data_IF_760065047270
#
_entry.id   IF_760065047270
#
_cell.length_a   1.000
_cell.length_b   1.000
_cell.length_c   1.000
_cell.angle_alpha   90.00
_cell.angle_beta   90.00
_cell.angle_gamma   90.00
#
_symmetry.space_group_name_H-M   'P 1'
#
loop_
_entity.id
_entity.type
_entity.pdbx_description
1 polymer ?
#
# COMPACT_ATOMS: atom_id res chain seq x y z
N UNK A 1 -41.46 13.94 -64.35
CA UNK A 1 -42.04 13.34 -65.33
C UNK A 1 -41.97 11.57 -65.23
N UNK A 2 -42.70 11.01 -65.13
CA UNK A 2 -42.81 9.63 -65.43
C UNK A 2 -41.62 8.44 -64.68
N UNK A 3 -42.29 7.89 -63.48
CA UNK A 3 -42.57 6.50 -63.17
C UNK A 3 -42.11 5.22 -64.40
N UNK A 4 -40.84 4.37 -64.15
CA UNK A 4 -41.16 3.09 -64.66
C UNK A 4 -40.23 2.31 -64.67
N UNK A 5 -39.90 1.42 -63.46
CA UNK A 5 -41.03 0.11 -62.66
C UNK A 5 -41.04 -1.41 -63.98
N UNK A 6 -40.05 -2.25 -62.63
CA UNK A 6 -40.46 -3.74 -63.22
C UNK A 6 -38.88 -4.41 -62.62
N UNK A 7 -39.12 -5.48 -61.93
CA UNK A 7 -38.26 -6.14 -61.28
C UNK A 7 -38.01 -6.90 -62.74
N UNK A 8 -37.39 -8.16 -62.49
CA UNK A 8 -37.56 -9.99 -61.46
C UNK A 8 -35.95 -10.32 -62.32
N UNK A 9 -36.04 -11.14 -60.99
CA UNK A 9 -35.25 -13.00 -61.26
C UNK A 9 -33.19 -12.30 -60.35
N UNK A 10 -33.98 -13.44 -59.29
CA UNK A 10 -32.33 -13.82 -58.44
C UNK A 10 -32.23 -15.26 -58.76
N UNK A 11 -31.43 -15.29 -58.42
CA UNK A 11 -30.21 -16.83 -58.27
C UNK A 11 -28.92 -16.75 -58.52
N UNK A 12 -28.00 -16.43 -58.02
CA UNK A 12 -27.00 -17.53 -57.23
C UNK A 12 -25.82 -18.20 -58.51
N UNK A 13 -24.77 -17.75 -59.38
CA UNK A 13 -23.73 -18.31 -59.38
C UNK A 13 -22.45 -17.48 -58.38
N UNK A 14 -22.04 -18.36 -57.77
CA UNK A 14 -20.22 -18.03 -57.43
C UNK A 14 -19.79 -19.32 -56.93
N UNK A 15 -18.63 -19.67 -57.41
CA UNK A 15 -17.76 -21.23 -57.28
C UNK A 15 -16.93 -21.11 -56.22
N UNK A 16 -16.58 -21.63 -55.82
CA UNK A 16 -14.89 -22.05 -55.98
C UNK A 16 -13.46 -20.98 -55.87
N UNK A 17 -12.74 -20.98 -55.07
CA UNK A 17 -11.65 -21.82 -55.03
C UNK A 17 -10.61 -21.49 -53.66
N UNK A 18 -10.34 -22.34 -52.88
CA UNK A 18 -8.80 -22.68 -52.66
C UNK A 18 -8.03 -21.65 -52.48
N UNK A 19 -7.43 -21.94 -51.34
CA UNK A 19 -6.42 -22.67 -51.10
C UNK A 19 -5.28 -22.02 -50.95
N UNK A 20 -4.37 -22.26 -50.27
CA UNK A 20 -2.48 -21.65 -50.33
C UNK A 20 -2.09 -20.80 -49.83
N UNK A 21 -1.41 -20.90 -48.49
CA UNK A 21 0.20 -20.88 -48.06
C UNK A 21 0.64 -19.62 -47.59
N UNK A 22 1.01 -19.84 -46.36
CA UNK A 22 1.96 -18.94 -45.49
C UNK A 22 2.99 -18.51 -46.86
N UNK A 23 3.69 -17.77 -46.49
CA UNK A 23 4.85 -17.22 -45.95
C UNK A 23 5.39 -15.69 -46.47
N UNK A 24 6.16 -15.35 -45.21
CA UNK A 24 7.12 -14.24 -44.63
C UNK A 24 6.56 -12.87 -44.74
N UNK A 25 6.81 -12.22 -44.18
CA UNK A 25 7.62 -10.88 -43.38
C UNK A 25 7.54 -9.98 -43.02
N UNK A 26 8.30 -9.53 -41.93
CA UNK A 26 7.75 -8.85 -40.64
C UNK A 26 8.03 -7.82 -40.95
N UNK A 27 6.70 -7.10 -39.79
CA UNK A 27 6.45 -5.78 -39.44
C UNK A 27 5.50 -6.10 -38.71
N UNK A 28 5.11 -5.20 -37.42
CA UNK A 28 6.29 -4.23 -36.75
C UNK A 28 6.11 -4.37 -34.88
N UNK A 29 7.43 -4.06 -34.49
CA UNK A 29 6.93 -4.42 -33.28
C UNK A 29 6.46 -2.81 -32.78
N UNK A 30 5.23 -3.21 -31.94
CA UNK A 30 5.02 -1.81 -30.99
C UNK A 30 4.79 -2.40 -29.64
N UNK A 31 6.36 -1.80 -29.35
CA UNK A 31 6.35 -1.68 -27.82
C UNK A 31 5.42 -0.32 -27.74
N UNK A 32 4.88 -0.84 -26.12
CA UNK A 32 4.61 0.55 -25.56
C UNK A 32 3.19 0.14 -24.45
N UNK A 33 3.76 -0.19 -23.72
CA UNK A 33 3.31 0.09 -22.37
C UNK A 33 3.72 -1.06 -21.19
N UNK A 34 5.05 -1.34 -20.61
CA UNK A 34 5.53 -1.76 -19.57
C UNK A 34 4.98 -0.45 -18.40
N UNK A 35 3.81 -0.79 -18.27
CA UNK A 35 3.23 -0.53 -16.86
C UNK A 35 3.67 -1.73 -16.01
N UNK A 36 5.02 -1.78 -15.21
CA UNK A 36 5.68 -2.61 -14.14
C UNK A 36 4.54 -2.85 -13.41
N UNK A 37 3.97 -4.03 -13.83
CA UNK A 37 3.33 -4.94 -12.85
C UNK A 37 3.80 -5.19 -11.86
N UNK A 38 3.80 -4.61 -10.50
CA UNK A 38 4.49 -5.23 -9.09
C UNK A 38 3.94 -6.52 -9.25
N UNK A 39 5.39 -7.30 -9.10
CA UNK A 39 4.90 -8.92 -8.62
C UNK A 39 4.20 -8.89 -7.56
N UNK A 40 2.87 -9.54 -7.56
CA UNK A 40 2.52 -9.77 -5.74
C UNK A 40 3.24 -11.26 -5.33
N UNK A 41 3.96 -10.57 -4.80
CA UNK A 41 4.69 -11.18 -3.76
C UNK A 41 3.45 -12.71 -2.94
N UNK A 42 3.45 -13.79 -3.46
CA UNK A 42 2.28 -14.80 -3.62
C UNK A 42 2.39 -14.84 -1.83
N UNK A 43 0.64 -15.05 -1.11
CA UNK A 43 1.05 -15.45 0.28
C UNK A 43 0.98 -16.37 0.70
N UNK A 44 1.94 -17.36 0.39
CA UNK A 44 2.09 -19.07 0.44
C UNK A 44 2.73 -18.72 2.08
N UNK A 45 1.86 -19.97 2.87
CA UNK A 45 1.99 -19.90 4.26
C UNK A 45 1.19 -18.79 4.92
N UNK A 46 0.75 -17.99 4.85
CA UNK A 46 -0.22 -17.06 5.06
C UNK A 46 -1.55 -18.03 5.56
N UNK A 47 -1.57 -17.92 7.32
CA UNK A 47 -2.93 -18.08 7.80
C UNK A 47 -4.07 -17.04 7.47
N UNK A 48 -5.07 -18.19 6.57
CA UNK A 48 -6.03 -16.59 6.06
C UNK A 48 -7.32 -16.70 6.98
N UNK A 49 -7.02 -17.40 8.13
CA UNK A 49 -8.37 -17.28 8.90
C UNK A 49 -7.55 -16.23 9.95
N UNK A 50 -6.48 -16.02 10.24
CA UNK A 50 -5.61 -15.10 10.87
C UNK A 50 -5.42 -13.86 10.95
N UNK A 51 -4.97 -13.75 9.44
CA UNK A 51 -4.98 -12.37 8.73
C UNK A 51 -6.47 -11.84 8.70
N UNK A 52 -7.38 -12.51 8.55
CA UNK A 52 -8.80 -11.93 8.36
C UNK A 52 -8.62 -11.23 9.72
N UNK A 53 -8.78 -12.09 10.52
CA UNK A 53 -8.69 -11.53 12.35
C UNK A 53 -7.91 -10.31 12.64
N UNK A 54 -6.44 -10.29 12.38
CA UNK A 54 -5.56 -9.71 12.12
C UNK A 54 -6.07 -8.23 11.84
N UNK A 55 -6.34 -8.06 10.58
CA UNK A 55 -6.81 -7.39 9.92
C UNK A 55 -8.43 -6.40 10.19
N UNK A 56 -9.23 -7.25 11.27
CA UNK A 56 -10.36 -7.03 11.75
C UNK A 56 -10.02 -5.87 12.71
N UNK A 57 -9.24 -6.62 13.84
CA UNK A 57 -8.56 -5.29 14.89
C UNK A 57 -8.46 -4.43 14.60
N UNK A 58 -7.84 -3.69 13.02
CA UNK A 58 -7.25 -2.58 13.21
C UNK A 58 -8.83 -2.09 12.16
N UNK A 59 -9.40 -2.30 12.32
CA UNK A 59 -10.79 -1.74 11.06
C UNK A 59 -11.86 -1.27 12.13
N UNK A 60 -12.40 0.31 11.67
CA UNK A 60 -13.65 0.89 12.60
C UNK A 60 -14.41 -0.03 12.68
N UNK A 61 -15.32 -0.87 13.46
CA UNK A 61 -16.40 -1.53 13.64
C UNK A 61 -17.70 -0.92 14.07
N UNK A 62 -17.55 0.63 14.65
CA UNK A 62 -18.86 1.56 15.24
C UNK A 62 -19.04 2.21 13.79
N UNK A 63 -17.83 3.27 13.16
CA UNK A 63 -18.36 3.90 12.26
C UNK A 63 -18.37 4.94 13.29
N UNK A 64 -16.83 5.49 13.98
CA UNK A 64 -17.05 6.29 15.11
C UNK A 64 -16.98 7.65 14.99
N UNK A 65 -16.14 8.29 13.64
CA UNK A 65 -15.93 8.79 12.86
C UNK A 65 -17.08 9.70 11.49
N UNK A 66 -18.18 8.47 11.80
CA UNK A 66 -19.24 8.71 10.53
C UNK A 66 -18.52 8.93 8.87
N UNK A 67 -17.93 8.12 8.78
CA UNK A 67 -17.22 8.23 7.28
C UNK A 67 -15.95 9.44 7.26
N UNK A 68 -16.06 10.09 8.03
CA UNK A 68 -14.80 11.24 8.15
C UNK A 68 -13.79 10.91 7.33
N UNK A 69 -12.78 9.53 7.86
CA UNK A 69 -11.65 9.35 7.33
C UNK A 69 -12.00 8.48 6.60
N UNK A 70 -10.92 8.26 4.92
CA UNK A 70 -11.23 7.27 4.04
C UNK A 70 -10.45 5.54 4.81
N UNK A 71 -11.62 4.70 4.33
CA UNK A 71 -11.54 3.19 4.45
C UNK A 71 -9.30 3.25 4.08
N UNK A 72 -9.08 2.50 5.21
CA UNK A 72 -7.66 2.12 5.17
C UNK A 72 -7.46 1.01 3.85
N UNK A 73 -6.33 1.33 3.40
CA UNK A 73 -5.67 0.02 2.24
C UNK A 73 -5.93 -1.03 3.16
N UNK A 74 -5.86 -2.19 2.28
CA UNK A 74 -5.96 -3.68 3.15
C UNK A 74 -4.08 -4.17 3.55
N UNK A 75 -4.23 -4.97 4.12
CA UNK A 75 -2.58 -5.50 4.88
C UNK A 75 -2.30 -6.11 3.31
N UNK A 76 -1.05 -5.96 2.92
CA UNK A 76 -0.32 -6.75 1.79
C UNK A 76 0.01 -8.28 2.18
N UNK A 77 0.01 -8.94 1.33
CA UNK A 77 0.53 -10.43 1.85
C UNK A 77 1.78 -10.51 2.71
N UNK A 78 3.18 -9.41 2.44
CA UNK A 78 4.40 -9.43 2.82
C UNK A 78 3.72 -9.32 4.47
N UNK A 79 3.37 -8.33 4.57
CA UNK A 79 2.82 -7.61 6.19
C UNK A 79 2.03 -8.65 6.41
N UNK A 80 1.18 -9.38 6.27
CA UNK A 80 0.64 -10.21 6.79
C UNK A 80 1.36 -11.01 7.23
N UNK A 81 2.50 -11.56 6.38
CA UNK A 81 2.80 -12.75 6.71
C UNK A 81 4.12 -12.30 7.92
N UNK A 82 4.63 -11.25 7.72
CA UNK A 82 5.55 -10.56 8.77
C UNK A 82 4.82 -10.14 10.33
N UNK A 83 3.63 -10.15 10.35
CA UNK A 83 2.93 -9.97 11.57
C UNK A 83 2.18 -11.19 11.87
N UNK A 84 1.87 -12.37 11.26
CA UNK A 84 1.97 -13.89 11.48
C UNK A 84 2.84 -13.95 12.33
N UNK A 85 4.48 -14.05 11.95
CA UNK A 85 5.77 -14.39 12.60
C UNK A 85 5.68 -13.46 13.91
N UNK A 86 5.74 -12.13 14.08
CA UNK A 86 5.68 -12.02 15.37
C UNK A 86 5.29 -11.84 16.28
N UNK A 87 3.05 -12.17 15.89
CA UNK A 87 2.47 -12.03 16.68
C UNK A 87 2.79 -13.64 17.29
N UNK A 88 3.53 -14.44 16.77
CA UNK A 88 3.98 -15.47 18.02
C UNK A 88 4.01 -15.42 18.99
N UNK A 89 5.10 -14.42 19.12
CA UNK A 89 5.37 -14.14 20.59
C UNK A 89 3.83 -13.54 21.24
N UNK A 90 3.48 -14.03 22.59
CA UNK A 90 2.36 -13.98 23.31
C UNK A 90 2.14 -12.45 23.77
N UNK A 91 3.44 -12.14 23.97
CA UNK A 91 3.16 -10.90 24.67
C UNK A 91 2.99 -9.96 23.47
N UNK A 92 3.57 -9.74 22.80
CA UNK A 92 3.41 -9.16 20.85
C UNK A 92 1.72 -9.09 20.60
N UNK A 93 1.20 -10.28 20.99
CA UNK A 93 -0.06 -10.74 20.40
C UNK A 93 -0.98 -10.20 21.76
N UNK A 94 -0.53 -10.32 22.88
CA UNK A 94 -1.29 -9.70 23.53
C UNK A 94 -2.26 -8.08 23.34
N UNK A 95 -0.20 -6.84 22.98
CA UNK A 95 -0.40 -6.21 22.66
C UNK A 95 -1.45 -5.47 21.64
N UNK A 96 -0.82 -6.57 20.56
CA UNK A 96 -1.83 -6.15 19.21
C UNK A 96 -3.22 -6.38 19.06
N UNK A 97 -3.69 -7.44 20.05
CA UNK A 97 -5.27 -7.71 20.25
C UNK A 97 -5.97 -6.04 20.68
N UNK A 98 -5.16 -5.58 21.88
CA UNK A 98 -5.90 -4.67 22.17
C UNK A 98 -5.76 -3.34 21.67
N UNK A 99 -4.82 -3.20 20.70
CA UNK A 99 -5.68 -1.93 19.28
C UNK A 99 -7.19 -2.32 19.06
N UNK A 100 -7.79 -3.05 18.75
CA UNK A 100 -9.03 -3.66 18.80
C UNK A 100 -10.03 -2.21 19.16
N UNK A 101 -11.11 -1.82 18.68
CA UNK A 101 -11.91 -0.80 19.25
C UNK A 101 -12.81 -1.08 20.42
N UNK A 102 -12.77 -2.03 21.26
CA UNK A 102 -13.19 -2.99 22.28
C UNK A 102 -12.62 -2.33 23.40
N UNK A 103 -11.20 -1.75 22.80
CA UNK A 103 -10.53 -1.30 24.10
C UNK A 103 -10.19 0.13 23.89
N UNK A 104 -11.14 1.21 23.68
CA UNK A 104 -11.32 2.34 23.08
C UNK A 104 -11.43 3.02 24.50
N UNK A 105 -12.42 2.30 25.30
CA UNK A 105 -12.86 3.30 26.75
C UNK A 105 -11.39 2.78 27.73
N UNK A 106 -10.62 2.03 27.27
CA UNK A 106 -9.36 1.84 28.59
C UNK A 106 -7.70 2.44 28.01
N UNK A 107 -8.06 4.17 27.59
CA UNK A 107 -6.74 4.58 27.30
C UNK A 107 -5.78 4.43 28.30
N UNK A 108 -4.35 4.54 28.48
CA UNK A 108 -4.02 4.46 27.32
C UNK A 108 -3.60 3.37 26.40
N UNK A 109 -3.98 2.63 26.42
CA UNK A 109 -3.97 0.83 26.12
C UNK A 109 -2.92 0.92 24.63
N UNK A 110 -3.51 1.36 23.90
CA UNK A 110 -2.90 1.63 21.94
C UNK A 110 -1.58 1.96 22.38
N UNK A 111 -0.98 3.21 23.19
CA UNK A 111 -0.18 4.05 22.96
C UNK A 111 1.01 3.13 23.77
N UNK A 112 0.35 2.13 25.01
CA UNK A 112 1.32 1.18 25.68
C UNK A 112 1.73 0.21 24.66
N UNK A 113 0.85 -0.22 23.80
CA UNK A 113 1.23 -1.69 23.10
C UNK A 113 1.97 -0.77 21.14
N UNK A 114 1.81 0.66 21.04
CA UNK A 114 2.68 0.78 20.16
C UNK A 114 4.04 0.92 20.64
N UNK A 115 4.21 1.55 22.23
CA UNK A 115 5.70 1.27 22.67
C UNK A 115 6.02 0.27 22.63
N UNK A 116 5.00 -0.70 22.98
CA UNK A 116 5.83 -2.74 22.99
C UNK A 116 6.38 -2.38 21.90
N UNK A 117 5.30 -2.38 20.72
CA UNK A 117 6.24 -3.03 19.59
C UNK A 117 7.31 -1.96 19.03
N UNK A 118 7.58 -0.85 19.45
CA UNK A 118 8.67 0.10 19.02
C UNK A 118 9.78 -0.34 20.10
N UNK A 119 9.68 -0.69 20.98
CA UNK A 119 10.84 -1.42 22.03
C UNK A 119 11.73 -3.03 21.92
N UNK A 120 10.47 -3.41 21.39
CA UNK A 120 10.74 -5.27 20.92
C UNK A 120 11.22 -5.17 19.38
N UNK A 121 10.99 -4.31 18.54
CA UNK A 121 11.54 -4.09 16.87
C UNK A 121 10.73 -4.91 16.36
N UNK A 122 8.95 -5.44 16.47
CA UNK A 122 8.17 -5.28 16.13
C UNK A 122 7.35 -4.24 14.96
N UNK A 123 8.31 -4.48 14.19
CA UNK A 123 8.28 -3.65 12.85
C UNK A 123 7.10 -3.99 11.55
N UNK A 124 6.66 -5.21 11.83
CA UNK A 124 5.14 -5.77 10.94
C UNK A 124 3.68 -5.51 11.98
N UNK A 125 3.93 -5.33 13.06
CA UNK A 125 2.98 -4.57 13.49
C UNK A 125 2.80 -3.50 13.72
N UNK A 126 4.25 -2.76 13.28
CA UNK A 126 3.87 -1.25 13.48
C UNK A 126 3.23 -0.66 12.22
N UNK A 127 4.00 -1.23 11.00
CA UNK A 127 3.85 -1.26 9.82
C UNK A 127 2.12 -1.52 9.67
N UNK A 128 1.62 -2.78 10.33
CA UNK A 128 0.03 -3.01 10.36
C UNK A 128 -1.05 -2.14 11.12
N UNK A 129 -0.21 -1.84 12.18
CA UNK A 129 -0.65 -0.29 12.99
C UNK A 129 -0.81 1.15 12.39
N UNK A 130 -0.10 1.26 11.34
CA UNK A 130 -0.43 2.41 10.53
C UNK A 130 -1.57 2.42 9.55
N UNK A 131 -2.65 1.18 9.80
CA UNK A 131 -4.04 1.23 9.11
C UNK A 131 -4.38 1.16 9.84
N UNK A 132 -4.58 1.54 10.91
CA UNK A 132 -5.55 1.07 12.44
C UNK A 132 -6.47 2.44 11.69
N UNK A 133 -8.04 2.46 12.60
CA UNK A 133 -9.43 2.96 11.90
C UNK A 133 -8.44 4.37 12.97
N UNK A 134 -8.65 4.44 13.80
CA UNK A 134 -7.86 5.49 14.57
C UNK A 134 -6.59 6.17 13.95
N UNK A 135 -6.46 7.63 13.31
CA UNK A 135 -5.76 8.07 12.87
C UNK A 135 -4.26 8.76 13.46
N UNK A 136 -4.96 9.26 14.88
CA UNK A 136 -3.71 9.68 15.84
C UNK A 136 -2.97 8.04 15.83
N UNK A 137 -3.24 6.57 16.11
CA UNK A 137 -2.73 5.82 15.99
C UNK A 137 -2.07 5.20 14.92
N UNK A 138 -2.55 5.95 14.02
CA UNK A 138 -1.84 5.90 12.81
C UNK A 138 -0.49 6.23 12.49
N UNK A 139 -0.63 7.18 12.88
CA UNK A 139 0.80 8.96 13.35
C UNK A 139 1.61 8.40 14.04
N UNK A 140 1.36 7.63 15.27
CA UNK A 140 2.16 7.11 16.35
C UNK A 140 3.05 6.09 15.92
N UNK A 141 2.12 5.27 15.10
CA UNK A 141 2.91 3.58 14.93
C UNK A 141 3.81 3.79 14.18
N UNK A 142 3.55 5.26 12.59
CA UNK A 142 4.68 5.75 11.40
C UNK A 142 5.59 6.12 12.17
N UNK A 143 5.23 6.96 13.43
CA UNK A 143 6.78 7.67 14.37
C UNK A 143 7.57 6.59 14.97
N UNK A 144 6.59 5.83 15.47
CA UNK A 144 7.24 4.51 16.12
C UNK A 144 8.33 4.02 15.26
N UNK A 145 8.03 3.30 13.77
CA UNK A 145 8.34 2.99 13.38
C UNK A 145 9.64 3.64 11.99
N UNK A 146 9.38 5.00 12.11
CA UNK A 146 10.44 6.13 11.74
C UNK A 146 12.05 5.98 12.68
N UNK A 147 11.27 6.12 14.33
CA UNK A 147 12.67 5.80 15.12
C UNK A 147 13.49 4.14 14.91
N UNK A 148 12.78 2.93 14.73
CA UNK A 148 13.13 1.81 14.84
C UNK A 148 14.20 2.16 13.13
N UNK A 149 13.87 2.59 11.99
CA UNK A 149 14.53 2.82 10.85
C UNK A 149 15.46 3.83 11.27
N UNK A 150 15.68 4.68 12.08
CA UNK A 150 16.62 5.36 12.41
C UNK A 150 17.58 5.04 12.84
N UNK A 151 17.34 4.40 14.05
CA UNK A 151 17.90 3.03 15.38
C UNK A 151 18.59 2.33 14.49
N UNK A 152 18.35 1.41 12.88
CA UNK A 152 18.91 0.35 12.50
C UNK A 152 20.56 0.51 12.35
N UNK A 153 21.13 1.79 11.51
CA UNK A 153 22.66 1.58 11.34
C UNK A 153 23.36 1.23 12.94
N UNK A 154 22.25 1.40 14.09
CA UNK A 154 22.92 1.21 15.33
C UNK A 154 23.25 -0.47 15.65
N UNK A 155 22.03 -1.05 15.00
CA UNK A 155 22.13 -2.62 15.64
C UNK A 155 23.04 -3.56 14.43
N UNK A 156 24.05 -3.65 15.45
CA UNK A 156 25.01 -5.35 15.47
C UNK A 156 23.87 -6.44 15.08
N UNK A 157 24.13 -7.02 14.15
CA UNK A 157 23.81 -8.02 13.75
C UNK A 157 24.66 -9.29 12.95
N UNK A 158 24.35 -10.27 12.57
CA UNK A 158 24.61 -11.32 11.68
C UNK A 158 24.88 -10.77 10.38
N UNK A 159 25.01 -11.36 9.21
CA UNK A 159 25.11 -10.73 8.18
C UNK A 159 23.56 -11.21 7.51
N UNK A 160 23.14 -12.59 7.53
CA UNK A 160 21.86 -12.95 8.18
C UNK A 160 21.02 -12.33 8.38
N UNK A 161 20.74 -11.51 9.28
CA UNK A 161 20.39 -10.68 9.89
C UNK A 161 20.36 -9.14 9.03
N UNK A 162 21.20 -8.78 8.90
CA UNK A 162 21.34 -7.63 7.65
C UNK A 162 19.90 -7.89 6.70
N UNK A 163 20.31 -8.65 6.29
CA UNK A 163 19.48 -9.12 4.83
C UNK A 163 17.83 -9.21 5.41
N UNK A 164 17.92 -9.78 6.50
CA UNK A 164 16.18 -9.95 6.84
C UNK A 164 15.93 -8.12 7.44
N UNK A 165 16.66 -7.45 7.19
CA UNK A 165 16.50 -5.88 7.70
C UNK A 165 16.16 -5.53 6.23
N UNK A 166 16.77 -6.02 5.28
CA UNK A 166 17.02 -5.41 4.21
C UNK A 166 15.20 -5.61 3.16
N UNK A 167 15.20 -7.09 3.63
CA UNK A 167 13.67 -7.50 2.98
C UNK A 167 12.58 -6.96 3.54
N UNK A 168 12.94 -6.56 5.07
CA UNK A 168 11.92 -5.40 5.13
C UNK A 168 11.35 -4.47 5.37
N UNK A 169 12.60 -4.11 5.04
CA UNK A 169 12.50 -2.56 3.97
C UNK A 169 11.47 -2.40 2.92
N UNK A 170 12.36 -3.57 2.40
CA UNK A 170 11.80 -3.62 0.84
C UNK A 170 9.75 -4.16 0.84
N UNK A 171 9.80 -4.91 1.96
CA UNK A 171 8.17 -5.12 2.05
C UNK A 171 7.57 -3.82 2.64
N UNK A 172 8.28 -2.97 3.40
CA UNK A 172 7.68 -1.50 4.19
C UNK A 172 7.39 -0.62 2.99
N UNK A 173 8.50 -0.64 2.27
CA UNK A 173 8.66 0.30 1.13
C UNK A 173 7.24 -0.19 0.06
N UNK A 174 7.16 -1.33 -0.20
CA UNK A 174 6.22 -1.80 -1.40
C UNK A 174 4.66 -1.25 -0.51
N UNK A 175 4.59 -1.48 0.85
CA UNK A 175 3.23 -1.29 1.61
C UNK A 175 2.95 0.12 1.98
N UNK A 176 3.74 0.63 2.27
CA UNK A 176 3.99 2.28 2.64
C UNK A 176 3.73 3.02 1.16
N UNK A 177 3.88 2.48 0.21
CA UNK A 177 3.72 2.81 -1.17
C UNK A 177 2.22 2.63 -1.41
N UNK A 178 1.85 1.56 -1.11
CA UNK A 178 0.70 0.86 -1.55
C UNK A 178 -0.36 1.64 -0.20
N UNK A 179 0.01 1.89 0.80
CA UNK A 179 -1.28 2.37 1.58
C UNK A 179 -0.90 4.13 1.01
N UNK A 180 -0.21 4.86 0.67
CA UNK A 180 -0.08 6.23 0.05
C UNK A 180 -1.27 6.54 -0.82
N UNK A 181 -1.32 5.11 -1.94
CA UNK A 181 -1.57 5.44 -3.23
C UNK A 181 -3.07 4.89 -2.65
N UNK A 182 -3.74 4.33 -2.17
CA UNK A 182 -4.77 4.24 -1.63
C UNK A 182 -5.68 5.00 -0.27
N UNK A 183 -4.71 6.20 -0.09
CA UNK A 183 -5.47 7.02 0.40
C UNK A 183 -5.52 8.62 -0.36
N UNK A 184 -6.55 9.44 -0.40
CA UNK A 184 -6.79 10.76 -0.91
C UNK A 184 -5.58 11.62 -0.24
N UNK A 185 -4.68 12.52 -1.01
CA UNK A 185 -4.08 13.43 -0.65
C UNK A 185 -4.72 14.30 0.44
N UNK A 186 -6.39 15.10 0.40
CA UNK A 186 -6.81 15.74 1.05
C UNK A 186 -8.36 15.15 1.38
N UNK A 187 -8.73 15.04 2.37
CA UNK A 187 -10.21 14.88 2.46
C UNK A 187 -10.82 16.09 3.25
N UNK A 188 -12.35 16.55 2.73
CA UNK A 188 -12.75 17.81 3.84
C UNK A 188 -12.65 17.86 5.09
N UNK A 189 -13.63 18.37 5.95
CA UNK A 189 -13.54 18.88 7.07
C UNK A 189 -12.38 19.67 7.58
N UNK A 190 -12.48 20.68 9.02
CA UNK A 190 -11.80 20.91 9.49
C UNK A 190 -10.26 20.38 10.24
N UNK A 191 -11.28 19.50 11.31
CA UNK A 191 -10.17 18.93 12.31
C UNK A 191 -9.28 17.39 11.67
N UNK A 192 -10.52 16.51 11.07
CA UNK A 192 -10.42 15.32 10.49
C UNK A 192 -9.07 15.56 9.32
N UNK A 193 -9.74 16.86 8.43
CA UNK A 193 -8.44 17.09 7.45
C UNK A 193 -7.17 17.88 7.94
N UNK A 194 -7.03 17.95 8.84
CA UNK A 194 -5.79 18.98 9.64
C UNK A 194 -5.14 17.20 10.32
N UNK A 195 -5.84 16.49 10.95
CA UNK A 195 -5.46 15.20 11.29
C UNK A 195 -4.50 14.25 10.46
N UNK A 196 -5.51 14.17 8.66
CA UNK A 196 -5.36 13.32 7.59
C UNK A 196 -4.20 13.76 7.04
N UNK A 197 -4.48 15.05 7.07
CA UNK A 197 -2.52 16.23 6.93
C UNK A 197 -1.41 15.45 7.38
N UNK A 198 -1.61 15.31 8.07
CA UNK A 198 -0.31 14.90 9.61
C UNK A 198 -0.33 13.64 9.45
N UNK A 199 -1.19 12.68 8.98
CA UNK A 199 -1.22 11.42 8.76
C UNK A 199 -0.48 10.96 7.35
N UNK A 200 -0.79 11.62 6.52
CA UNK A 200 -0.19 12.13 5.03
C UNK A 200 1.15 12.62 5.11
N UNK A 201 1.59 13.45 5.26
CA UNK A 201 2.78 14.11 5.60
C UNK A 201 3.68 13.20 6.75
N UNK A 202 3.46 12.25 7.75
CA UNK A 202 4.60 11.64 8.48
C UNK A 202 4.38 10.16 7.65
N UNK A 203 3.56 9.49 6.69
CA UNK A 203 3.69 8.67 5.45
C UNK A 203 4.65 9.14 4.68
N UNK A 204 4.43 10.36 4.04
CA UNK A 204 5.87 10.82 2.91
C UNK A 204 7.31 10.41 3.74
N UNK A 205 7.26 11.28 4.96
CA UNK A 205 8.44 11.51 5.90
C UNK A 205 9.09 9.88 5.99
N UNK A 206 8.03 8.99 6.10
CA UNK A 206 8.51 8.06 6.52
C UNK A 206 8.79 7.17 4.99
N UNK A 207 8.38 7.32 4.07
CA UNK A 207 9.05 6.82 2.56
C UNK A 207 10.29 7.72 2.45
N UNK A 208 10.62 8.48 2.28
CA UNK A 208 11.73 9.43 2.46
C UNK A 208 13.05 8.79 3.11
N UNK A 209 12.86 8.68 4.33
CA UNK A 209 13.57 8.17 5.59
C UNK A 209 14.22 6.36 5.32
N UNK A 210 13.34 5.73 4.60
CA UNK A 210 13.37 4.22 3.87
C UNK A 210 14.47 4.46 2.18
N UNK A 211 13.79 5.45 1.75
CA UNK A 211 14.85 5.73 0.37
C UNK A 211 16.18 6.07 0.75
N UNK A 212 16.45 7.59 1.89
CA UNK A 212 17.10 8.20 1.80
C UNK A 212 16.60 9.63 0.94
N UNK A 213 15.63 9.36 0.47
CA UNK A 213 15.74 10.45 -0.35
C UNK A 213 14.78 12.13 0.20
N UNK A 214 15.22 12.73 -0.18
CA UNK A 214 14.31 14.36 0.61
C UNK A 214 12.92 14.81 -0.22
N UNK A 215 12.44 14.17 -0.59
CA UNK A 215 11.26 14.29 -1.62
C UNK A 215 10.56 15.69 -0.74
N UNK A 216 10.37 15.59 0.63
CA UNK A 216 9.67 16.46 1.39
C UNK A 216 10.61 17.72 1.77
N UNK A 217 11.85 18.05 1.15
CA UNK A 217 12.92 18.65 1.26
C UNK A 217 11.90 20.23 1.91
N UNK A 218 12.26 21.23 2.51
CA UNK A 218 12.03 22.38 2.57
C UNK A 218 10.25 22.35 3.60
N UNK A 219 9.38 21.29 3.91
CA UNK A 219 8.20 20.94 3.75
C UNK A 219 8.54 20.29 5.03
N UNK A 220 6.95 21.59 6.00
CA UNK A 220 6.56 21.04 7.47
C UNK A 220 5.21 20.79 7.63
N UNK A 221 4.24 20.96 6.16
CA UNK A 221 3.27 20.11 6.21
C UNK A 221 2.87 20.17 4.65
N UNK A 222 1.90 19.39 4.03
CA UNK A 222 1.01 19.21 2.84
C UNK A 222 0.57 20.50 2.19
N UNK A 223 0.48 21.36 2.83
CA UNK A 223 -0.08 22.59 2.30
C UNK A 223 0.49 23.49 0.61
N UNK A 224 -0.56 23.50 -0.09
CA UNK A 224 0.30 24.36 -1.14
C UNK A 224 1.10 23.26 -2.27
N UNK A 225 0.72 22.25 -1.62
CA UNK A 225 1.09 20.55 -2.45
C UNK A 225 0.15 20.71 -3.50
N UNK A 226 0.35 21.02 -4.83
CA UNK A 226 -0.51 19.88 -5.82
C UNK A 226 -0.08 18.65 -6.11
N UNK A 227 -1.12 18.32 -7.23
CA UNK A 227 -0.68 16.67 -7.38
C UNK A 227 -0.03 16.70 -8.46
N UNK A 228 -0.03 17.13 -9.28
CA UNK A 228 1.70 17.04 -9.66
C UNK A 228 2.89 16.88 -9.12
N UNK A 229 3.19 17.74 -8.38
CA UNK A 229 4.31 17.53 -6.96
C UNK A 229 3.77 16.44 -6.43
N UNK A 230 2.99 16.16 -5.83
CA UNK A 230 2.67 14.53 -5.22
C UNK A 230 2.98 13.31 -5.89
N UNK A 231 2.62 13.56 -7.37
CA UNK A 231 2.54 12.27 -8.18
C UNK A 231 4.30 12.38 -8.66
N UNK A 232 4.97 13.49 -8.35
CA UNK A 232 6.31 13.09 -8.77
C UNK A 232 7.41 12.75 -7.70
N UNK A 233 6.49 13.22 -6.54
CA UNK A 233 7.37 12.49 -5.10
C UNK A 233 7.44 11.00 -5.14
N UNK A 234 5.79 10.91 -5.57
CA UNK A 234 5.53 9.36 -5.45
C UNK A 234 6.18 8.25 -6.99
N UNK A 235 6.54 8.80 -7.88
CA UNK A 235 7.06 8.43 -8.77
C UNK A 235 8.98 8.02 -8.18
N UNK A 236 9.19 9.14 -7.32
CA UNK A 236 10.81 9.03 -7.23
C UNK A 236 10.62 7.76 -5.82
N UNK A 237 9.79 7.49 -5.35
CA UNK A 237 9.90 6.57 -4.28
C UNK A 237 9.13 5.03 -4.72
N UNK A 238 8.36 5.29 -5.98
CA UNK A 238 8.39 3.86 -6.74
C UNK A 238 9.64 3.67 -7.55
N UNK A 239 10.61 4.25 -7.80
CA UNK A 239 12.17 4.17 -8.80
C UNK A 239 13.29 3.36 -7.69
N UNK A 240 12.88 3.36 -6.33
CA UNK A 240 13.56 2.40 -5.67
C UNK A 240 12.61 0.94 -5.30
N UNK A 241 11.61 0.69 -5.44
CA UNK A 241 11.23 -0.54 -6.25
C UNK A 241 11.79 -1.18 -7.32
N UNK A 242 12.54 -0.51 -8.28
CA UNK A 242 12.66 -1.03 -10.03
C UNK A 242 14.36 -1.59 -9.57
N UNK A 243 15.40 -0.42 -8.53
CA UNK A 243 16.71 -0.84 -8.67
C UNK A 243 17.25 -1.88 -7.69
N UNK A 244 16.51 -2.74 -6.93
CA UNK A 244 16.91 -3.71 -6.09
C UNK A 244 17.13 -5.13 -6.57
#
# INVERSE_FOLDING_TARGET
>A
MNRKGRGVYRWHMLPIAALASALLWCSSCSSGSDASRVQEVPCIGLDTALARHDQAILRDTSDLFQGAYPLAPALTCPILLGLQRELKDDSARYHYERLDMSYWPQHPVWSESIRYFERHFNYYALLATSTHWNHDQKITALKAYQQLIRMRPMICTTKAGYYRLEAQDENALRFLIHVLEGNPLWISGSENSTIHGVYMFTLMETLDLLTKEHALKDRTDLRGLNDLQYEQMTLIWRGHLKKR
#
